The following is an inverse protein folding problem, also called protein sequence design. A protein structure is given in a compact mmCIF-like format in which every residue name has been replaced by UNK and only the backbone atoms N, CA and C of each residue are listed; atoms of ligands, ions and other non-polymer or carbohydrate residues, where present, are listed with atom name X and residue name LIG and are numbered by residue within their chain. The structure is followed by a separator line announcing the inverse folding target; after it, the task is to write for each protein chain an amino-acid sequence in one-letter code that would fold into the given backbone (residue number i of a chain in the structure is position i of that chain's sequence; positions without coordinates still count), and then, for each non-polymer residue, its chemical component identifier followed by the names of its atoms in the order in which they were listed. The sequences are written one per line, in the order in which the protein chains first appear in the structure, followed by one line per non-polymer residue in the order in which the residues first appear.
data_IF_004832414788
#
_entry.id   IF_004832414788
#
_cell.length_a   1.000
_cell.length_b   1.000
_cell.length_c   1.000
_cell.angle_alpha   90.00
_cell.angle_beta   90.00
_cell.angle_gamma   90.00
#
_symmetry.space_group_name_H-M   'P 1'
#
loop_
_entity.id
_entity.type
_entity.pdbx_description
1 polymer ?
#
# COMPACT_ATOMS: atom_id res chain seq x y z
N UNK A 1 13.94 11.45 -1.49
CA UNK A 1 14.36 10.45 -2.45
C UNK A 1 12.90 10.18 -3.28
N UNK A 2 12.79 10.03 -4.60
CA UNK A 2 11.41 10.31 -5.11
C UNK A 2 11.51 8.45 -6.14
N UNK A 3 10.48 8.07 -6.17
CA UNK A 3 10.64 6.36 -7.07
C UNK A 3 11.05 6.88 -8.87
N UNK A 4 11.54 6.51 -9.44
CA UNK A 4 12.33 7.33 -10.24
C UNK A 4 11.33 7.30 -11.47
N UNK A 5 10.56 7.60 -11.47
CA UNK A 5 9.56 7.46 -12.80
C UNK A 5 10.41 8.31 -13.92
N UNK A 6 10.62 8.59 -15.27
CA UNK A 6 11.07 8.98 -15.87
C UNK A 6 10.50 10.31 -16.13
N UNK A 7 11.09 11.96 -16.74
CA UNK A 7 9.85 12.78 -17.01
C UNK A 7 8.92 11.72 -18.12
N UNK A 8 8.75 11.28 -19.24
CA UNK A 8 8.38 10.34 -19.87
C UNK A 8 7.12 9.99 -19.09
N UNK A 9 7.14 9.11 -18.20
CA UNK A 9 6.41 8.25 -17.62
C UNK A 9 5.83 9.21 -16.53
N UNK A 10 6.40 10.49 -15.81
CA UNK A 10 5.67 11.38 -15.03
C UNK A 10 4.58 12.15 -16.13
N UNK A 11 4.55 12.38 -17.41
CA UNK A 11 3.93 13.07 -17.65
C UNK A 11 3.05 12.20 -18.62
N UNK A 12 3.09 11.01 -18.73
CA UNK A 12 2.16 9.85 -18.94
C UNK A 12 1.29 9.75 -18.02
N UNK A 13 1.70 9.45 -16.61
CA UNK A 13 1.13 9.88 -15.46
C UNK A 13 0.03 10.91 -15.42
N UNK A 14 0.03 11.73 -15.35
CA UNK A 14 -0.65 12.47 -15.08
C UNK A 14 -1.75 12.56 -16.51
N UNK A 15 -1.29 12.22 -17.72
CA UNK A 15 -2.26 12.00 -18.70
C UNK A 15 -3.43 11.04 -18.37
N UNK A 16 -2.86 10.06 -17.96
CA UNK A 16 -3.66 8.71 -17.13
C UNK A 16 -4.43 9.47 -15.66
N UNK A 17 -3.89 9.78 -15.09
CA UNK A 17 -4.58 10.57 -14.04
C UNK A 17 -5.92 11.83 -14.72
N UNK A 18 -5.75 12.31 -15.67
CA UNK A 18 -6.82 13.03 -15.88
C UNK A 18 -7.71 12.64 -16.67
N UNK A 19 -7.42 11.41 -17.41
CA UNK A 19 -7.73 10.67 -18.15
C UNK A 19 -9.37 9.81 -17.11
N UNK A 20 -8.82 9.36 -16.10
CA UNK A 20 -9.38 8.39 -15.06
C UNK A 20 -10.40 9.21 -14.01
N UNK A 21 -9.90 10.44 -14.00
CA UNK A 21 -11.12 11.64 -13.49
C UNK A 21 -11.68 11.93 -13.88
N UNK A 22 -11.77 12.29 -15.15
CA UNK A 22 -13.24 12.30 -16.21
C UNK A 22 -13.77 11.24 -16.60
N UNK A 23 -13.38 9.67 -16.46
CA UNK A 23 -14.27 8.84 -17.04
C UNK A 23 -15.45 8.27 -16.02
N UNK A 24 -14.92 8.67 -14.55
CA UNK A 24 -14.85 8.11 -13.50
C UNK A 24 -14.73 6.74 -13.07
N UNK A 25 -13.22 6.34 -13.39
CA UNK A 25 -12.98 5.04 -13.37
C UNK A 25 -12.12 4.90 -12.08
N UNK A 26 -11.64 3.62 -11.50
CA UNK A 26 -10.85 4.10 -10.69
C UNK A 26 -9.24 4.31 -10.33
N UNK A 27 -9.43 4.80 -9.69
CA UNK A 27 -7.91 5.44 -9.40
C UNK A 27 -6.69 3.99 -9.25
N UNK A 28 -7.33 3.80 -8.83
CA UNK A 28 -6.58 2.23 -8.45
C UNK A 28 -7.39 0.95 -7.98
N UNK A 29 -6.72 -0.32 -8.60
CA UNK A 29 -7.15 -1.59 -8.57
C UNK A 29 -6.04 -2.19 -7.83
N UNK A 30 -6.74 -2.99 -6.42
CA UNK A 30 -5.90 -4.04 -5.58
C UNK A 30 -5.88 -5.31 -6.08
N UNK A 31 -5.22 -5.83 -7.00
CA UNK A 31 -5.37 -7.32 -7.22
C UNK A 31 -4.74 -8.25 -6.12
N UNK A 32 -5.90 -9.03 -5.28
CA UNK A 32 -5.71 -10.02 -4.48
C UNK A 32 -5.29 -11.73 -5.14
N UNK A 33 -4.10 -11.70 -5.36
CA UNK A 33 -3.38 -12.53 -6.40
C UNK A 33 -3.42 -13.96 -6.13
N UNK A 34 -3.61 -14.04 -4.56
CA UNK A 34 -3.30 -15.39 -3.31
C UNK A 34 -3.93 -14.47 -2.17
N UNK A 35 -4.12 -15.45 -1.81
CA UNK A 35 -4.83 -15.28 -0.21
C UNK A 35 -4.29 -16.14 1.08
N UNK A 36 -3.39 -17.39 0.12
CA UNK A 36 -2.39 -17.83 1.37
C UNK A 36 -1.13 -17.05 1.76
N UNK A 37 -0.94 -16.90 2.92
CA UNK A 37 0.16 -16.26 3.17
C UNK A 37 1.20 -17.05 4.43
N UNK A 38 2.71 -16.79 4.27
CA UNK A 38 3.17 -17.77 5.19
C UNK A 38 3.86 -16.63 6.33
N UNK A 39 2.96 -15.56 6.54
CA UNK A 39 3.53 -14.49 7.90
C UNK A 39 2.41 -15.14 8.80
N UNK A 40 2.59 -14.61 10.13
CA UNK A 40 1.06 -15.01 10.97
C UNK A 40 1.33 -13.64 12.02
N UNK A 41 0.67 -12.79 11.29
CA UNK A 41 0.65 -11.58 11.93
C UNK A 41 -0.25 -11.43 12.58
N UNK A 42 -0.57 -10.94 14.19
CA UNK A 42 -2.33 -10.86 14.95
C UNK A 42 -3.01 -10.03 14.65
N UNK A 43 -2.88 -8.75 13.83
CA UNK A 43 -3.42 -7.97 12.97
C UNK A 43 -4.55 -8.81 11.56
N UNK A 44 -4.15 -9.97 11.39
CA UNK A 44 -4.15 -10.19 9.92
C UNK A 44 -4.60 -11.58 10.27
N UNK A 45 -5.42 -12.17 9.37
CA UNK A 45 -6.36 -13.82 9.26
C UNK A 45 -5.88 -14.64 8.19
N UNK A 46 -5.27 -13.49 7.13
CA UNK A 46 -4.68 -14.23 5.78
C UNK A 46 -4.35 -15.72 6.16
N UNK A 47 -3.25 -16.23 6.98
CA UNK A 47 -2.61 -16.94 7.50
C UNK A 47 -3.22 -18.32 7.68
N UNK A 48 -5.05 -17.88 7.93
CA UNK A 48 -5.61 -19.04 8.43
C UNK A 48 -6.26 -19.22 7.07
N UNK A 49 -6.04 -18.56 6.36
CA UNK A 49 -7.18 -19.88 5.14
C UNK A 49 -6.30 -20.23 4.38
N UNK A 50 -6.66 -21.64 4.16
CA UNK A 50 -6.44 -23.01 3.34
C UNK A 50 -6.93 -22.99 2.16
N UNK A 51 -7.83 -22.26 1.68
CA UNK A 51 -8.45 -22.28 0.04
C UNK A 51 -7.44 -22.29 -0.44
N UNK A 52 -7.91 -22.86 -1.89
CA UNK A 52 -6.61 -23.28 -3.16
C UNK A 52 -7.11 -21.75 -3.30
N UNK A 53 -7.08 -20.80 -4.35
CA UNK A 53 -6.68 -19.72 -4.89
C UNK A 53 -7.25 -20.30 -6.80
N UNK A 54 -8.01 -19.83 -7.46
CA UNK A 54 -8.60 -20.03 -8.20
C UNK A 54 -7.81 -18.94 -9.10
N UNK A 55 -7.25 -19.68 -10.29
CA UNK A 55 -6.34 -19.12 -11.24
C UNK A 55 -7.09 -18.04 -12.29
N UNK A 56 -7.28 -16.62 -11.80
CA UNK A 56 -7.95 -15.32 -12.75
C UNK A 56 -6.95 -14.88 -13.51
N UNK A 57 -7.18 -14.78 -15.08
CA UNK A 57 -6.56 -13.83 -15.79
C UNK A 57 -7.20 -12.30 -15.33
N UNK A 58 -5.98 -11.79 -14.66
CA UNK A 58 -5.83 -10.24 -13.95
C UNK A 58 -5.92 -9.22 -15.55
N UNK A 59 -5.69 -10.14 -16.40
CA UNK A 59 -5.42 -9.02 -17.47
C UNK A 59 -6.29 -8.50 -17.91
N UNK A 60 -8.01 -9.03 -18.11
CA UNK A 60 -9.29 -8.68 -18.46
C UNK A 60 -9.91 -7.50 -16.93
N UNK A 61 -9.16 -7.68 -16.12
CA UNK A 61 -9.46 -6.62 -15.10
C UNK A 61 -8.86 -5.96 -14.93
N UNK A 62 -7.66 -5.75 -15.75
CA UNK A 62 -6.98 -4.64 -15.79
C UNK A 62 -7.29 -3.43 -16.90
N UNK A 63 -7.73 -4.45 -17.66
CA UNK A 63 -8.57 -4.23 -18.92
C UNK A 63 -9.39 -3.29 -19.28
N UNK A 64 -10.65 -3.71 -18.14
CA UNK A 64 -11.51 -3.17 -18.50
C UNK A 64 -12.03 -1.79 -17.17
N UNK A 65 -11.06 -2.10 -16.19
CA UNK A 65 -11.02 -0.97 -15.26
C UNK A 65 -10.23 0.28 -15.65
N UNK A 66 -9.11 -0.11 -16.34
CA UNK A 66 -8.19 0.67 -16.80
C UNK A 66 -7.40 1.82 -16.33
N UNK A 67 -6.95 1.50 -14.81
CA UNK A 67 -6.66 2.29 -13.72
C UNK A 67 -5.49 3.12 -13.94
N UNK A 68 -5.13 4.20 -13.07
CA UNK A 68 -3.61 4.85 -13.19
C UNK A 68 -2.87 3.64 -11.93
N UNK A 69 -3.30 3.24 -11.29
CA UNK A 69 -2.62 2.51 -10.24
C UNK A 69 -3.34 0.73 -10.08
N UNK A 70 -2.21 -0.04 -10.10
CA UNK A 70 -2.02 -1.42 -10.04
C UNK A 70 -1.55 -2.02 -8.87
N UNK A 71 -2.03 -2.60 -7.67
CA UNK A 71 -1.54 -3.10 -6.65
C UNK A 71 -1.86 -4.88 -6.51
N UNK A 72 -0.48 -5.12 -6.88
CA UNK A 72 -0.45 -7.19 -6.63
C UNK A 72 0.08 -6.66 -5.27
N UNK A 73 -1.21 -7.42 -4.31
CA UNK A 73 -1.00 -8.05 -3.17
C UNK A 73 -1.89 -9.14 -3.00
N UNK A 74 -2.62 -9.19 -1.79
CA UNK A 74 -3.48 -10.42 -1.42
C UNK A 74 -2.78 -11.29 0.97
N UNK A 75 -2.35 -12.42 0.51
CA UNK A 75 -1.86 -13.20 1.61
C UNK A 75 -0.34 -12.24 1.61
N UNK A 76 0.42 -13.60 0.86
CA UNK A 76 1.84 -12.79 0.17
C UNK A 76 2.04 -13.08 -1.19
N UNK A 77 2.26 -11.86 -2.12
CA UNK A 77 1.91 -11.90 -3.39
C UNK A 77 2.91 -12.88 -4.30
N UNK A 78 4.03 -13.06 -3.42
CA UNK A 78 5.09 -13.85 -4.10
C UNK A 78 5.43 -15.16 -3.31
N UNK A 79 4.25 -16.01 -3.32
CA UNK A 79 3.96 -17.18 -3.01
C UNK A 79 3.24 -17.77 -4.62
N UNK A 80 3.02 -16.35 -5.30
CA UNK A 80 2.23 -17.04 -5.94
C UNK A 80 2.75 -17.23 -7.59
N UNK A 81 3.62 -18.25 -7.93
CA UNK A 81 4.47 -18.91 -8.92
C UNK A 81 4.28 -18.32 -10.47
N UNK A 82 3.36 -17.29 -10.77
CA UNK A 82 3.02 -17.11 -12.49
C UNK A 82 3.03 -16.01 -11.98
N UNK A 83 3.04 -14.74 -10.50
CA UNK A 83 3.61 -13.47 -10.59
C UNK A 83 4.07 -12.35 -11.30
N UNK A 84 5.38 -13.00 -11.39
CA UNK A 84 6.21 -12.12 -12.92
C UNK A 84 5.70 -12.37 -14.22
N UNK A 85 4.75 -13.49 -14.64
CA UNK A 85 4.21 -13.74 -16.26
C UNK A 85 3.18 -12.71 -16.08
N UNK A 86 2.58 -12.64 -15.06
CA UNK A 86 0.92 -12.02 -14.78
C UNK A 86 1.24 -10.59 -14.67
N UNK A 87 2.56 -9.84 -13.93
CA UNK A 87 2.94 -8.74 -14.12
C UNK A 87 3.64 -8.21 -15.36
N UNK A 88 4.04 -9.36 -16.15
CA UNK A 88 4.61 -8.88 -17.51
C UNK A 88 3.61 -8.40 -18.55
N UNK A 89 2.28 -9.35 -18.28
CA UNK A 89 0.83 -9.29 -19.42
C UNK A 89 0.09 -7.54 -18.96
N UNK A 90 -0.08 -7.82 -17.97
CA UNK A 90 -0.39 -6.66 -17.34
C UNK A 90 0.45 -5.06 -17.79
N UNK A 91 1.80 -5.43 -17.50
CA UNK A 91 2.80 -3.85 -18.32
C UNK A 91 2.51 -4.03 -19.93
N UNK A 92 2.01 -4.74 -20.47
CA UNK A 92 2.09 -4.96 -22.44
C UNK A 92 0.83 -4.54 -22.53
N UNK A 93 -0.57 -4.34 -21.40
CA UNK A 93 -1.73 -3.44 -22.23
C UNK A 93 -0.97 -1.46 -22.43
N UNK A 94 -1.73 -1.16 -23.74
CA UNK A 94 -1.12 -0.16 -23.69
C UNK A 94 -1.81 0.72 -23.16
N UNK A 95 -1.19 1.77 -22.82
CA UNK A 95 -1.25 3.14 -21.78
C UNK A 95 -0.43 2.98 -20.73
N UNK A 96 -0.37 3.96 -19.87
CA UNK A 96 0.63 3.83 -18.45
C UNK A 96 -0.18 3.39 -17.73
N UNK A 97 0.68 2.56 -16.57
CA UNK A 97 -0.02 1.94 -15.42
C UNK A 97 0.86 1.83 -14.31
N UNK A 98 0.97 2.30 -13.40
CA UNK A 98 1.91 2.53 -12.03
C UNK A 98 1.98 0.96 -11.23
N UNK A 99 2.57 0.05 -11.23
CA UNK A 99 2.71 -1.17 -10.97
C UNK A 99 3.09 -1.30 -9.77
N UNK A 100 2.52 -1.91 -8.45
CA UNK A 100 3.35 -1.83 -7.54
C UNK A 100 3.00 -3.32 -6.64
N UNK A 101 4.05 -3.32 -6.22
CA UNK A 101 4.13 -5.35 -5.09
C UNK A 101 3.92 -4.89 -3.79
N UNK A 102 2.75 -5.30 -2.88
CA UNK A 102 2.88 -5.46 -1.29
C UNK A 102 3.18 -6.56 -1.16
N UNK A 103 4.45 -6.81 -0.41
CA UNK A 103 4.87 -8.09 0.32
C UNK A 103 5.58 -7.94 1.58
N UNK A 104 5.68 -9.01 2.26
CA UNK A 104 6.30 -8.39 3.75
C UNK A 104 7.71 -8.79 3.64
N UNK A 105 8.41 -9.86 2.16
CA UNK A 105 9.62 -9.20 1.88
C UNK A 105 10.26 -10.38 2.19
N UNK A 106 9.79 -11.42 2.91
CA UNK A 106 9.92 -12.79 2.89
C UNK A 106 10.83 -13.87 1.90
N UNK A 107 10.66 -13.55 0.29
CA UNK A 107 10.97 -14.40 -0.78
C UNK A 107 11.46 -12.83 -1.28
N UNK A 108 11.80 -12.15 -1.02
CA UNK A 108 12.76 -11.07 -2.00
C UNK A 108 14.32 -11.57 -2.28
N UNK A 109 14.65 -12.26 -2.52
CA UNK A 109 15.69 -12.22 -2.86
C UNK A 109 16.70 -11.39 -4.20
N UNK A 110 17.94 -10.78 -4.17
CA UNK A 110 18.27 -10.33 -5.15
C UNK A 110 18.03 -10.70 -6.64
N UNK A 111 17.69 -12.19 -7.35
CA UNK A 111 17.20 -12.53 -8.75
C UNK A 111 15.66 -12.18 -8.30
N UNK A 112 14.97 -12.42 -7.41
CA UNK A 112 13.59 -11.65 -7.57
C UNK A 112 12.64 -10.26 -7.60
N UNK A 113 13.79 -9.98 -7.26
CA UNK A 113 13.98 -8.02 -7.01
C UNK A 113 14.06 -7.42 -8.57
N UNK A 114 15.19 -8.12 -8.94
CA UNK A 114 15.62 -8.00 -10.48
C UNK A 114 14.55 -8.38 -11.46
N UNK A 115 13.88 -9.80 -11.25
CA UNK A 115 12.30 -10.51 -11.98
C UNK A 115 11.49 -9.00 -11.80
N UNK A 116 11.27 -8.68 -10.34
CA UNK A 116 9.92 -8.10 -10.56
C UNK A 116 10.20 -6.71 -11.59
N UNK A 117 11.29 -6.00 -11.09
CA UNK A 117 11.78 -4.66 -11.88
C UNK A 117 11.57 -4.83 -13.57
N UNK A 118 12.24 -6.09 -13.89
CA UNK A 118 12.03 -6.02 -15.61
C UNK A 118 11.21 -6.72 -15.90
N UNK A 119 10.08 -6.77 -14.90
CA UNK A 119 8.89 -7.55 -15.30
C UNK A 119 7.63 -6.10 -15.66
N UNK A 120 8.46 -4.76 -14.90
CA UNK A 120 7.61 -3.30 -15.01
C UNK A 120 7.22 -2.95 -13.72
N UNK A 121 7.47 -3.55 -12.42
CA UNK A 121 6.96 -3.50 -11.21
C UNK A 121 8.24 -1.38 -10.78
N UNK A 122 7.52 -0.62 -10.23
CA UNK A 122 7.72 0.58 -10.46
C UNK A 122 8.00 0.73 -9.03
N UNK A 123 7.46 0.15 -8.10
CA UNK A 123 7.53 0.36 -6.46
C UNK A 123 7.12 -1.13 -5.75
N UNK A 124 8.32 -1.77 -5.20
CA UNK A 124 8.07 -2.54 -3.72
C UNK A 124 8.14 -1.93 -2.58
N UNK A 125 6.28 -1.86 -1.73
CA UNK A 125 6.26 -2.05 -0.68
C UNK A 125 6.48 -3.35 0.18
N UNK A 126 7.65 -2.98 1.43
CA UNK A 126 8.01 -4.03 2.24
C UNK A 126 7.12 -3.14 3.53
N UNK A 127 6.02 -4.61 3.77
CA UNK A 127 5.56 -4.17 4.80
C UNK A 127 6.51 -4.59 6.34
N UNK A 128 6.77 -3.28 6.83
CA UNK A 128 8.06 -3.18 8.09
C UNK A 128 7.38 -2.05 8.97
N UNK A 129 6.93 -2.67 10.25
CA UNK A 129 6.43 -1.84 11.49
C UNK A 129 7.14 -1.91 12.78
N UNK A 130 8.77 -2.21 12.33
CA UNK A 130 9.62 -2.54 13.48
C UNK A 130 11.07 -2.35 12.81
N UNK A 131 12.07 -1.49 13.46
CA UNK A 131 13.39 -1.00 12.79
C UNK A 131 14.55 -2.34 12.85
N UNK A 132 14.05 -3.37 13.42
CA UNK A 132 14.97 -4.42 14.57
C UNK A 132 14.05 -5.99 14.14
N UNK A 133 14.64 -6.58 14.93
CA UNK A 133 14.22 -8.21 15.31
C UNK A 133 12.88 -8.00 15.92
N UNK A 134 12.22 -7.25 16.34
CA UNK A 134 10.92 -7.02 16.57
C UNK A 134 10.11 -7.33 15.40
N UNK A 135 10.71 -6.97 13.96
CA UNK A 135 9.74 -7.07 12.49
C UNK A 135 9.81 -8.76 12.58
N UNK A 136 10.63 -9.47 12.95
CA UNK A 136 10.78 -11.31 12.63
C UNK A 136 9.98 -11.50 13.61
N UNK A 137 9.48 -11.28 14.73
CA UNK A 137 8.75 -11.93 15.65
C UNK A 137 7.21 -11.63 15.38
N UNK A 138 6.52 -10.02 14.39
CA UNK A 138 5.20 -9.42 14.54
C UNK A 138 5.04 -10.65 13.08
N UNK A 139 5.72 -11.01 12.51
CA UNK A 139 5.65 -11.80 10.73
C UNK A 139 5.64 -13.39 11.09
N UNK A 140 6.20 -13.54 12.07
CA UNK A 140 6.66 -14.71 12.47
C UNK A 140 7.63 -15.76 11.30
N UNK A 141 8.29 -14.65 11.28
CA UNK A 141 9.75 -15.07 9.75
C UNK A 141 10.90 -14.64 10.34
N UNK A 142 11.39 -15.84 11.02
CA UNK A 142 12.62 -15.73 11.92
C UNK A 142 13.78 -15.14 11.05
N UNK A 143 14.64 -14.54 11.08
CA UNK A 143 15.58 -13.37 10.11
C UNK A 143 15.51 -12.90 9.24
N UNK A 144 14.17 -12.45 8.97
CA UNK A 144 13.51 -11.33 7.82
C UNK A 144 14.40 -10.00 8.33
N UNK A 145 14.42 -9.70 9.13
CA UNK A 145 14.89 -8.20 9.35
C UNK A 145 16.11 -8.36 8.74
N UNK A 146 17.16 -9.06 9.18
CA UNK A 146 18.35 -9.32 8.67
C UNK A 146 18.76 -9.92 7.10
N UNK A 147 17.90 -10.38 6.60
CA UNK A 147 17.59 -10.48 5.19
C UNK A 147 17.56 -9.66 4.67
N UNK A 148 16.78 -8.48 4.91
CA UNK A 148 15.93 -7.48 4.17
C UNK A 148 17.45 -6.22 4.32
N UNK A 149 17.44 -5.87 5.64
CA UNK A 149 18.73 -4.87 6.12
C UNK A 149 19.99 -5.59 5.35
N UNK A 150 20.38 -6.75 4.79
CA UNK A 150 21.65 -7.34 3.48
C UNK A 150 21.14 -6.81 2.42
N UNK A 151 19.89 -7.34 1.89
CA UNK A 151 19.86 -7.02 0.15
C UNK A 151 19.22 -5.91 -0.30
N UNK A 152 18.40 -4.77 0.59
CA UNK A 152 17.65 -4.00 -0.21
C UNK A 152 18.59 -2.83 -0.80
N UNK A 153 19.49 -2.18 1.13
CA UNK A 153 20.49 -1.71 0.67
C UNK A 153 21.54 -1.64 -0.46
N UNK A 154 21.78 -3.27 -0.69
CA UNK A 154 22.67 -3.81 -1.80
C UNK A 154 21.73 -3.21 -3.04
N UNK A 155 20.91 -3.60 -3.23
CA UNK A 155 20.05 -3.44 -4.39
C UNK A 155 19.92 -1.90 -5.26
N UNK A 156 19.96 -1.04 -3.56
CA UNK A 156 19.53 0.30 -3.97
C UNK A 156 20.72 0.52 -4.09
N UNK A 157 21.89 0.49 -4.20
CA UNK A 157 23.96 0.95 -4.63
C UNK A 157 23.61 0.22 -5.99
N UNK A 158 23.01 -0.67 -6.16
CA UNK A 158 23.17 -1.26 -7.74
C UNK A 158 21.86 -0.36 -8.58
N UNK A 159 21.99 0.74 -7.93
CA UNK A 159 20.77 1.27 -9.04
C UNK A 159 19.07 1.46 -8.66
N UNK A 160 18.88 0.25 -8.31
CA UNK A 160 17.41 0.08 -7.87
C UNK A 160 16.56 1.06 -7.08
N UNK A 161 16.02 2.00 -7.22
CA UNK A 161 15.28 3.00 -6.43
C UNK A 161 13.70 2.58 -6.54
N UNK A 162 13.27 1.43 -6.29
CA UNK A 162 11.91 0.76 -6.42
C UNK A 162 11.07 0.65 -4.93
N UNK A 163 12.08 0.67 -4.09
CA UNK A 163 11.59 0.33 -2.57
C UNK A 163 10.66 1.37 -1.66
N UNK A 164 10.15 0.70 -0.56
CA UNK A 164 9.25 1.91 -0.12
C UNK A 164 9.17 0.92 1.44
N UNK A 165 8.73 1.32 2.41
CA UNK A 165 8.65 0.32 3.77
C UNK A 165 7.37 0.86 3.73
N UNK A 166 6.52 -0.10 3.69
CA UNK A 166 4.24 -0.12 4.52
C UNK A 166 4.51 -0.08 5.83
N UNK A 167 4.40 1.14 6.40
CA UNK A 167 4.39 0.61 7.63
C UNK A 167 2.93 1.04 8.27
N UNK A 168 2.58 0.45 8.83
CA UNK A 168 0.75 0.67 9.75
C UNK A 168 1.36 1.21 11.78
N UNK A 169 0.90 2.40 11.37
CA UNK A 169 0.51 2.63 12.57
C UNK A 169 -0.21 2.35 13.98
N UNK A 170 0.22 1.83 15.23
CA UNK A 170 -0.22 1.45 15.89
C UNK A 170 0.19 2.02 17.20
N UNK A 171 -0.75 1.73 18.57
CA UNK A 171 -0.36 1.84 19.59
C UNK A 171 1.10 1.38 20.18
N UNK A 172 1.43 -0.19 19.53
CA UNK A 172 2.53 -1.00 19.94
C UNK A 172 3.69 -0.23 19.15
N UNK A 173 4.18 0.41 18.11
CA UNK A 173 4.91 0.73 17.48
C UNK A 173 4.97 2.35 16.93
N UNK A 174 3.93 3.23 17.71
CA UNK A 174 4.52 4.65 17.05
C UNK A 174 5.28 5.34 17.75
N UNK A 175 6.46 4.49 18.60
CA UNK A 175 7.58 5.08 18.92
C UNK A 175 8.54 4.35 17.87
N UNK A 176 8.30 3.65 17.45
CA UNK A 176 9.36 3.30 16.33
C UNK A 176 9.14 4.09 14.59
N UNK A 177 8.24 4.68 14.64
CA UNK A 177 8.01 5.48 13.46
C UNK A 177 9.55 6.61 12.84
N UNK A 178 10.08 6.90 14.14
CA UNK A 178 11.14 7.74 14.09
C UNK A 178 12.22 7.08 13.36
N UNK A 179 12.65 6.41 14.47
CA UNK A 179 13.96 4.96 13.74
C UNK A 179 13.35 4.30 12.46
N UNK A 180 12.12 3.77 12.42
CA UNK A 180 11.77 3.38 10.81
C UNK A 180 12.30 4.48 9.74
N UNK A 181 11.85 5.98 9.90
CA UNK A 181 12.08 6.44 8.57
C UNK A 181 13.30 6.86 8.50
N UNK A 182 14.67 7.13 9.59
CA UNK A 182 15.43 7.36 9.63
C UNK A 182 16.32 5.65 9.10
N UNK A 183 15.88 4.67 9.45
CA UNK A 183 16.23 3.08 9.00
C UNK A 183 16.50 3.50 7.66
N UNK A 184 15.35 3.79 6.70
CA UNK A 184 14.97 3.85 5.68
C UNK A 184 15.50 4.87 4.75
N UNK A 185 15.56 6.05 5.36
CA UNK A 185 16.51 6.79 4.74
C UNK A 185 17.86 6.28 5.39
N UNK A 186 18.57 5.74 5.83
CA UNK A 186 20.05 5.56 5.72
C UNK A 186 19.89 4.54 4.47
N UNK A 187 18.76 3.30 4.48
CA UNK A 187 19.05 2.34 2.90
C UNK A 187 18.70 2.91 1.68
N UNK A 188 18.59 4.54 1.56
CA UNK A 188 18.28 4.90 0.27
C UNK A 188 16.89 4.95 0.19
N UNK A 189 15.65 4.33 0.71
CA UNK A 189 14.52 3.79 -0.03
C UNK A 189 13.31 4.82 1.06
N UNK A 190 12.00 4.94 0.71
CA UNK A 190 11.28 5.63 1.61
C UNK A 190 10.11 5.04 1.80
N UNK A 191 9.48 5.69 3.02
CA UNK A 191 8.44 4.55 3.47
C UNK A 191 7.21 5.82 3.55
N UNK A 192 5.82 5.05 3.65
CA UNK A 192 4.78 5.51 3.61
C UNK A 192 3.84 4.46 4.73
N UNK A 193 3.45 5.28 5.33
CA UNK A 193 2.35 4.83 6.95
C UNK A 193 0.73 4.99 6.12
N UNK A 194 0.22 4.06 7.06
CA UNK A 194 -1.38 3.53 7.37
C UNK A 194 -1.81 3.69 8.64
N UNK A 195 -3.28 3.63 8.68
CA UNK A 195 -3.52 3.78 9.78
C UNK A 195 -4.13 2.01 10.00
N UNK A 196 -3.95 1.79 11.74
CA UNK A 196 -4.69 0.62 11.84
C UNK A 196 -6.19 0.54 12.19
N UNK A 197 -6.97 -0.36 11.55
CA UNK A 197 -7.94 -0.73 11.72
C UNK A 197 -8.14 -1.92 12.08
N UNK A 198 -9.80 -2.48 13.13
CA UNK A 198 -9.46 -3.77 13.53
C UNK A 198 -10.45 -4.83 12.73
N UNK A 199 -11.24 -4.31 11.53
CA UNK A 199 -11.90 -4.83 9.99
C UNK A 199 -11.52 -6.31 9.93
N UNK A 200 -10.50 -6.49 9.86
CA UNK A 200 -9.54 -8.47 9.14
C UNK A 200 -9.96 -9.14 10.65
N UNK A 201 -10.07 -8.67 11.91
CA UNK A 201 -10.01 -9.79 12.77
C UNK A 201 -10.82 -9.09 14.06
N UNK A 202 -10.98 -8.04 14.22
CA UNK A 202 -11.31 -7.39 15.30
C UNK A 202 -10.92 -7.51 16.47
N UNK A 203 -9.54 -7.50 16.70
CA UNK A 203 -8.77 -7.20 17.28
C UNK A 203 -8.15 -5.55 17.60
N UNK A 204 -8.92 -5.27 18.96
CA UNK A 204 -8.40 -3.65 18.93
C UNK A 204 -7.25 -3.25 19.80
N UNK A 205 -6.69 -4.31 20.15
CA UNK A 205 -5.36 -3.85 21.19
C UNK A 205 -4.15 -3.10 20.04
N UNK A 206 -4.39 -2.73 19.27
CA UNK A 206 -3.62 -2.04 18.39
C UNK A 206 -3.63 -0.97 18.30
N UNK A 207 -5.14 -0.45 18.88
CA UNK A 207 -5.34 1.06 18.81
C UNK A 207 -5.00 2.20 19.81
N UNK A 208 -4.86 3.19 19.14
CA UNK A 208 -3.98 4.05 19.95
C UNK A 208 -5.51 4.65 21.11
N UNK A 209 -5.18 4.32 22.24
CA UNK A 209 -6.10 4.85 23.31
C UNK A 209 -6.20 6.46 23.86
N UNK A 210 -7.50 6.42 24.17
CA UNK A 210 -7.70 8.61 24.76
C UNK A 210 -6.73 8.41 25.41
N UNK A 211 -6.05 7.95 26.08
CA UNK A 211 -4.80 8.43 27.02
C UNK A 211 -3.82 8.73 26.59
N UNK A 212 -3.85 7.66 25.43
CA UNK A 212 -2.59 7.94 24.28
C UNK A 212 -2.37 9.27 23.45
N UNK A 213 -3.93 9.48 23.10
CA UNK A 213 -4.06 10.41 21.80
C UNK A 213 -3.40 11.60 21.79
N UNK A 214 -2.62 12.25 22.98
CA UNK A 214 -2.13 13.75 22.32
C UNK A 214 -0.54 13.12 22.44
N UNK A 215 0.10 11.77 23.13
CA UNK A 215 1.36 11.62 22.63
C UNK A 215 1.22 11.20 21.22
N UNK A 216 0.59 10.34 20.74
CA UNK A 216 0.28 9.96 19.42
C UNK A 216 0.07 11.28 18.33
N UNK A 217 -0.33 12.55 18.93
CA UNK A 217 -0.28 13.73 18.13
C UNK A 217 1.02 13.92 17.87
N UNK A 218 1.95 14.27 18.98
CA UNK A 218 3.29 14.44 19.20
C UNK A 218 4.05 13.70 17.83
N UNK A 219 4.33 12.39 17.68
CA UNK A 219 3.99 11.73 16.61
C UNK A 219 3.95 12.10 15.51
N UNK A 220 2.90 12.15 15.27
CA UNK A 220 2.42 12.62 13.73
C UNK A 220 2.70 13.78 13.42
N UNK A 221 3.07 14.95 14.46
CA UNK A 221 3.88 15.81 14.40
C UNK A 221 5.23 15.62 13.89
N UNK A 222 6.28 15.10 14.42
CA UNK A 222 7.35 14.66 14.42
C UNK A 222 7.62 14.01 13.04
N UNK A 223 6.78 13.30 12.75
CA UNK A 223 6.28 12.57 11.59
C UNK A 223 6.97 13.88 9.96
N UNK A 224 6.04 15.03 10.19
CA UNK A 224 5.51 15.91 9.33
C UNK A 224 7.05 16.27 9.39
N UNK A 225 7.64 16.51 10.69
CA UNK A 225 8.81 17.39 10.85
C UNK A 225 9.80 16.81 9.68
N UNK A 226 10.55 15.26 10.02
CA UNK A 226 11.01 14.40 9.75
C UNK A 226 10.98 14.12 8.24
N UNK A 227 9.83 14.39 7.72
CA UNK A 227 8.82 14.47 5.97
C UNK A 227 9.96 15.72 5.95
N UNK A 228 9.73 16.69 5.92
CA UNK A 228 10.55 17.76 5.44
C UNK A 228 12.10 17.73 5.84
N UNK A 229 12.50 17.24 6.72
CA UNK A 229 14.03 17.37 7.29
C UNK A 229 14.64 16.28 5.99
N UNK A 230 14.11 15.19 6.01
CA UNK A 230 15.13 13.92 5.03
C UNK A 230 14.15 13.75 3.81
N UNK A 231 13.26 14.09 3.31
CA UNK A 231 12.02 13.98 2.31
C UNK A 231 12.15 12.59 1.33
N UNK A 232 11.87 11.30 2.75
CA UNK A 232 11.53 10.21 2.11
C UNK A 232 10.67 9.46 2.61
N UNK A 233 9.94 10.29 3.35
CA UNK A 233 8.41 9.97 3.87
C UNK A 233 6.80 10.32 2.78
N UNK A 234 6.40 9.80 2.02
CA UNK A 234 5.27 9.81 0.68
C UNK A 234 4.12 9.72 1.19
N UNK A 235 3.76 9.58 2.45
CA UNK A 235 2.44 9.98 3.02
C UNK A 235 2.38 11.42 3.49
N UNK A 236 0.81 11.65 3.15
CA UNK A 236 0.38 13.06 2.85
C UNK A 236 0.05 13.55 4.53
N UNK A 237 0.52 15.03 4.55
CA UNK A 237 0.61 15.69 5.61
C UNK A 237 -1.13 15.36 5.95
N UNK A 238 -1.76 15.67 5.57
CA UNK A 238 -3.29 15.09 5.24
C UNK A 238 -3.58 14.19 6.44
N UNK A 239 -3.43 13.14 5.71
CA UNK A 239 -2.91 11.50 6.39
C UNK A 239 -2.88 11.96 7.98
N UNK A 240 -1.76 12.57 8.62
CA UNK A 240 -0.96 12.59 9.64
C UNK A 240 -1.87 13.84 10.51
N UNK A 241 -2.93 14.34 9.93
CA UNK A 241 -3.41 15.53 10.56
C UNK A 241 -4.92 14.76 10.80
N UNK A 242 -5.15 13.88 10.05
CA UNK A 242 -6.67 13.18 10.52
C UNK A 242 -7.08 12.22 11.22
N UNK A 243 -5.32 11.59 11.08
CA UNK A 243 -5.84 9.84 11.22
C UNK A 243 -5.67 9.97 12.84
N UNK A 244 -5.42 11.01 14.04
CA UNK A 244 -5.63 10.90 14.88
C UNK A 244 -6.90 11.42 15.54
N UNK A 245 -7.66 11.63 14.71
CA UNK A 245 -9.21 11.91 14.81
C UNK A 245 -10.07 10.86 14.49
N UNK A 246 -9.20 9.95 13.43
CA UNK A 246 -9.62 8.75 13.70
C UNK A 246 -9.68 7.94 14.78
N UNK A 247 -8.61 7.89 15.30
CA UNK A 247 -7.81 7.29 16.32
C UNK A 247 -8.83 7.41 17.68
N UNK A 248 -9.39 8.75 17.85
CA UNK A 248 -10.37 9.64 18.93
C UNK A 248 -11.61 8.87 18.19
N UNK A 249 -12.28 9.52 17.17
CA UNK A 249 -13.17 9.16 17.12
C UNK A 249 -14.09 7.69 16.71
N UNK A 250 -13.56 6.61 16.25
CA UNK A 250 -13.34 5.27 15.48
C UNK A 250 -13.94 5.70 14.16
N UNK A 251 -14.09 6.43 13.31
CA UNK A 251 -14.69 6.81 12.64
C UNK A 251 -13.75 8.19 11.60
N UNK A 252 -14.20 8.00 10.11
CA UNK A 252 -14.01 9.21 9.36
C UNK A 252 -15.27 8.95 8.07
N UNK A 253 -15.84 10.36 8.31
CA UNK A 253 -16.66 10.29 7.47
C UNK A 253 -16.43 10.12 5.56
N UNK A 254 -17.50 10.17 4.76
CA UNK A 254 -17.26 10.41 3.24
C UNK A 254 -15.90 8.93 2.34
N UNK A 255 -15.96 7.70 2.82
CA UNK A 255 -15.14 6.72 2.48
C UNK A 255 -15.85 6.79 0.73
N UNK A 256 -15.14 7.05 -0.47
CA UNK A 256 -15.56 6.28 -1.60
C UNK A 256 -14.74 4.79 -1.81
N UNK A 257 -14.75 4.37 -1.40
CA UNK A 257 -14.22 2.81 -1.86
C UNK A 257 -15.19 2.35 -2.78
N UNK A 258 -14.85 1.49 -3.73
CA UNK A 258 -16.02 0.94 -4.29
C UNK A 258 -16.06 2.28 -5.68
N UNK A 259 -15.56 3.57 -5.64
CA UNK A 259 -15.57 4.73 -6.95
C UNK A 259 -14.08 5.05 -7.06
N UNK A 260 -13.28 5.85 -5.91
CA UNK A 260 -11.80 6.00 -6.31
C UNK A 260 -10.70 4.73 -6.16
N UNK A 261 -11.32 3.36 -5.48
CA UNK A 261 -10.32 2.35 -5.43
C UNK A 261 -11.36 1.17 -4.96
N UNK A 262 -11.04 0.17 -5.49
CA UNK A 262 -11.54 -1.58 -5.56
C UNK A 262 -10.55 -2.49 -5.42
N UNK A 263 -10.57 -3.49 -4.62
CA UNK A 263 -9.86 -4.84 -4.64
C UNK A 263 -11.03 -6.06 -5.27
N UNK A 264 -9.81 -6.85 -6.19
CA UNK A 264 -10.08 -7.84 -6.65
C UNK A 264 -10.06 -8.55 -6.16
N UNK A 265 -10.40 -10.06 -5.79
CA UNK A 265 -9.71 -11.33 -5.10
C UNK A 265 -10.01 -12.37 -6.11
N UNK A 266 -9.26 -13.08 -6.00
CA UNK A 266 -8.69 -14.56 -6.72
C UNK A 266 -9.60 -15.27 -7.61
N UNK A 267 -11.04 -14.93 -6.76
CA UNK A 267 -12.30 -15.46 -7.83
C UNK A 267 -12.60 -14.40 -8.69
N UNK A 268 -12.36 -13.15 -9.16
CA UNK A 268 -12.75 -12.00 -9.48
C UNK A 268 -13.95 -11.29 -9.23
N UNK A 269 -13.91 -11.53 -7.70
CA UNK A 269 -15.36 -10.96 -7.11
C UNK A 269 -14.73 -9.49 -6.91
N UNK A 270 -15.32 -8.53 -6.92
CA UNK A 270 -14.84 -7.33 -6.80
C UNK A 270 -15.38 -6.77 -5.21
N UNK A 271 -14.69 -5.99 -4.14
CA UNK A 271 -15.11 -5.75 -3.20
C UNK A 271 -15.01 -4.08 -2.88
N UNK A 272 -15.68 -3.02 -2.66
CA UNK A 272 -15.21 -1.89 -2.66
C UNK A 272 -13.75 -1.68 -1.77
N UNK A 273 -13.19 -2.34 -0.68
CA UNK A 273 -11.86 -2.27 -0.53
C UNK A 273 -11.90 -3.06 0.35
N UNK A 274 -10.73 -3.88 0.78
CA UNK A 274 -9.87 -4.82 1.08
C UNK A 274 -10.36 -5.55 2.69
N UNK A 275 -11.90 -4.56 2.70
CA UNK A 275 -12.00 -4.97 4.13
C UNK A 275 -13.44 -4.98 3.97
N UNK A 276 -13.92 -4.57 3.26
CA UNK A 276 -15.36 -4.68 3.10
C UNK A 276 -16.17 -5.90 2.41
N UNK A 277 -17.11 -6.94 2.10
CA UNK A 277 -17.58 -8.05 1.51
C UNK A 277 -17.49 -7.82 0.23
N UNK A 278 -17.39 -8.67 -0.87
CA UNK A 278 -17.67 -8.92 -2.12
C UNK A 278 -18.84 -8.32 -2.29
N UNK A 279 -18.85 -7.44 -3.64
CA UNK A 279 -20.82 -7.20 -4.20
C UNK A 279 -20.84 -7.30 -5.37
N UNK A 280 -20.37 -7.80 -5.85
CA UNK A 280 -20.47 -8.12 -7.73
C UNK A 280 -18.92 -9.12 -8.30
N UNK A 281 -19.04 -10.10 -9.35
CA UNK A 281 -18.13 -10.14 -10.06
C UNK A 281 -17.48 -9.28 -11.04
N UNK A 282 -16.52 -9.15 -11.27
CA UNK A 282 -15.51 -8.13 -12.12
C UNK A 282 -16.20 -7.02 -13.76
N UNK A 283 -16.80 -8.46 -14.15
CA UNK A 283 -17.68 -8.28 -15.18
C UNK A 283 -18.86 -7.63 -15.47
N UNK A 284 -19.21 -7.61 -13.71
CA UNK A 284 -20.69 -6.88 -13.78
C UNK A 284 -20.65 -5.63 -13.13
N UNK A 285 -19.62 -5.41 -11.92
CA UNK A 285 -19.26 -4.23 -10.99
C UNK A 285 -19.06 -3.24 -11.87
N UNK A 286 -20.02 -2.12 -11.77
CA UNK A 286 -19.79 -0.57 -12.20
C UNK A 286 -19.20 0.26 -11.31
N UNK A 287 -18.43 0.91 -11.33
CA UNK A 287 -17.45 1.74 -10.20
C UNK A 287 -18.48 3.13 -9.87
N UNK A 288 -18.40 3.27 -8.87
CA UNK A 288 -19.59 4.19 -8.29
C UNK A 288 -21.09 3.58 -7.67
N UNK A 289 -21.40 2.97 -8.17
CA UNK A 289 -22.54 2.00 -8.34
C UNK A 289 -22.84 1.34 -6.84
N UNK A 290 -21.56 1.42 -5.97
CA UNK A 290 -21.58 1.10 -4.54
C UNK A 290 -20.88 2.18 -3.73
N UNK A 291 -20.35 3.12 -4.75
CA UNK A 291 -19.87 4.13 -4.15
C UNK A 291 -21.25 4.91 -2.72
N UNK A 292 -19.79 5.10 -1.56
CA UNK A 292 -20.96 5.56 -0.60
C UNK A 292 -21.48 4.31 0.26
N UNK A 293 -20.69 3.52 0.48
CA UNK A 293 -21.28 2.47 1.44
C UNK A 293 -21.95 2.44 2.51
N UNK A 294 -21.65 3.77 2.88
CA UNK A 294 -21.53 4.40 4.48
C UNK A 294 -20.64 4.13 5.35
N UNK A 295 -19.30 3.09 5.01
CA UNK A 295 -18.51 3.06 5.96
C UNK A 295 -17.86 3.96 6.34
N UNK A 296 -17.47 4.03 7.53
CA UNK A 296 -16.78 5.09 8.22
C UNK A 296 -15.23 4.57 9.08
N UNK A 297 -15.20 2.98 8.69
CA UNK A 297 -14.31 2.43 9.84
C UNK A 297 -12.73 2.02 9.82
N UNK A 298 -12.27 3.03 8.91
CA UNK A 298 -10.93 2.92 8.24
C UNK A 298 -10.23 4.54 8.01
N UNK A 299 -8.99 4.41 8.55
CA UNK A 299 -8.56 5.87 7.57
C UNK A 299 -7.01 4.91 7.26
N UNK A 300 -6.92 4.49 6.14
CA UNK A 300 -5.86 3.70 5.63
C UNK A 300 -5.27 4.69 4.46
N UNK A 301 -4.17 4.80 4.41
CA UNK A 301 -3.18 5.04 2.85
C UNK A 301 -4.22 5.21 1.71
N UNK A 302 -4.64 3.69 1.45
CA UNK A 302 -5.49 3.48 0.07
C UNK A 302 -6.70 4.36 0.07
N UNK A 303 -7.47 4.33 1.35
CA UNK A 303 -8.42 5.73 1.22
C UNK A 303 -7.88 7.16 1.33
N UNK A 304 -7.38 7.42 2.71
CA UNK A 304 -6.49 8.94 2.10
C UNK A 304 -5.95 9.55 1.65
N UNK A 305 -4.78 8.98 0.75
CA UNK A 305 -4.26 9.81 -0.05
C UNK A 305 -5.27 10.06 -1.27
N UNK A 306 -6.21 9.14 -2.01
CA UNK A 306 -6.85 9.55 -3.46
C UNK A 306 -7.56 10.48 -2.41
N UNK A 307 -8.53 10.41 -1.14
CA UNK A 307 -9.11 11.42 -0.67
C UNK A 307 -8.26 12.60 -0.52
N UNK A 308 -7.31 12.76 -0.64
CA UNK A 308 -6.60 14.16 0.21
C UNK A 308 -7.02 15.49 -0.82
N UNK A 309 -7.65 16.36 -0.41
CA UNK A 309 -7.38 17.73 -0.93
C UNK A 309 -6.74 18.26 -1.09
N UNK A 310 -6.30 18.79 -2.80
CA UNK A 310 -5.81 19.08 -3.59
C UNK A 310 -5.61 20.40 -3.25
N UNK A 311 -4.90 20.86 -2.02
CA UNK A 311 -4.11 21.84 -2.07
C UNK A 311 -3.18 22.10 -2.45
N UNK A 312 -2.35 23.69 -2.34
CA UNK A 312 -1.01 23.73 -2.70
C UNK A 312 -0.11 22.92 -2.30
N UNK A 313 -0.42 22.76 -1.31
CA UNK A 313 0.71 22.16 -0.11
C UNK A 313 0.76 20.31 -0.68
N UNK A 314 -0.17 20.17 -1.16
CA UNK A 314 -0.41 18.43 -1.98
C UNK A 314 0.24 18.73 -3.17
N UNK A 315 -0.11 19.10 -4.09
CA UNK A 315 0.86 19.88 -5.26
C UNK A 315 1.95 19.57 -5.28
N UNK A 316 2.49 20.05 -4.19
CA UNK A 316 3.75 20.50 -4.00
C UNK A 316 4.47 18.79 -3.50
N UNK A 317 3.89 18.09 -2.89
CA UNK A 317 4.11 17.32 -2.34
C UNK A 317 4.13 16.19 -3.66
N UNK A 318 3.29 16.33 -4.17
CA UNK A 318 3.34 15.36 -5.11
C UNK A 318 3.91 15.52 -6.52
N UNK A 319 4.38 16.85 -6.74
CA UNK A 319 5.52 17.52 -7.59
C UNK A 319 7.06 17.39 -7.28
N UNK A 320 7.05 17.45 -6.14
CA UNK A 320 7.88 16.86 -5.45
C UNK A 320 8.77 18.77 -5.11
N UNK A 321 8.60 19.38 -4.81
CA UNK A 321 8.93 20.61 -4.69
C UNK A 321 9.14 20.82 -2.92
N UNK A 322 8.27 20.01 -1.76
CA UNK A 322 8.64 20.19 -0.58
C UNK A 322 8.94 18.41 -0.69
#
# INVERSE_FOLDING_TARGET
MKIALTPMQKFKAVGKFLDVKLNQRPLSVSIEVTKRCNARCDFCDYWKITDRDEMLDYVDVVRRFDPLVVVFTGGEPLLRRDLVPLITQIRDIPGFRYLTVLTHGGFLTEAKIKELVAAGVHQINISMNYPDARQDKERGIPGLFARLEKTVPKMVKEGLNCFTFASMLMVDNMHDAEPLIRLAHSWGINIAFSGYNDMKNGNQNHFVSPEKLEEFRKVCNRIKQLKRELGNVMTSDYFFDTLPTFYKEREIKGCEAGKIMIHVSPKGMVQPCAELPAVAHYSEFVPGAFAGTGCNKCFDSCRAEPQAPLTMRRIAELTGLV
#
